data_IF_293429043702
#
_entry.id   IF_293429043702
#
_cell.length_a   1.000
_cell.length_b   1.000
_cell.length_c   1.000
_cell.angle_alpha   90.00
_cell.angle_beta   90.00
_cell.angle_gamma   90.00
#
_symmetry.space_group_name_H-M   'P 1'
#
loop_
_entity.id
_entity.type
_entity.pdbx_description
1 polymer ?
#
# COMPACT_ATOMS: atom_id res chain seq x y z
N UNK A 1 47.53 5.18 8.74
CA UNK A 1 46.54 6.04 7.96
C UNK A 1 44.72 5.21 7.41
N UNK A 2 43.90 5.02 7.68
CA UNK A 2 43.08 6.21 7.82
C UNK A 2 41.63 6.13 7.61
N UNK A 3 41.08 5.57 7.86
CA UNK A 3 39.30 5.47 7.71
C UNK A 3 38.75 5.03 6.39
N UNK A 4 37.36 3.92 6.81
CA UNK A 4 35.81 4.02 5.80
C UNK A 4 35.52 3.22 5.53
N UNK A 5 34.78 1.95 5.97
CA UNK A 5 33.38 2.40 6.00
C UNK A 5 33.16 1.26 7.01
N UNK A 6 32.66 1.83 8.26
CA UNK A 6 31.25 1.00 8.86
C UNK A 6 30.11 1.85 8.22
N UNK A 7 28.99 1.06 7.84
CA UNK A 7 27.71 1.56 8.34
C UNK A 7 26.54 0.50 6.98
N UNK A 8 26.49 -0.46 7.77
CA UNK A 8 25.02 -1.16 7.69
C UNK A 8 24.16 -1.41 9.52
N UNK A 9 23.20 -0.11 9.45
CA UNK A 9 22.26 0.20 10.41
C UNK A 9 21.87 -0.98 10.28
N UNK A 10 21.01 -1.42 11.00
CA UNK A 10 20.14 -3.04 10.92
C UNK A 10 18.39 -1.72 10.93
N UNK A 11 17.86 -2.34 9.36
CA UNK A 11 16.95 -1.91 9.08
C UNK A 11 15.61 -2.81 9.34
N UNK A 12 15.54 -3.54 10.26
CA UNK A 12 14.07 -4.61 10.64
C UNK A 12 13.76 -4.30 12.44
N UNK A 13 13.12 -3.03 12.15
CA UNK A 13 12.71 -2.76 13.32
C UNK A 13 11.49 -1.99 12.37
N UNK A 14 10.08 -2.11 12.10
CA UNK A 14 8.99 -2.06 12.90
C UNK A 14 7.98 -2.58 12.72
N UNK A 15 7.69 -3.66 13.14
CA UNK A 15 6.00 -4.77 12.70
C UNK A 15 6.21 -4.89 14.33
N UNK A 16 5.43 -4.36 15.14
CA UNK A 16 5.00 -4.60 16.57
C UNK A 16 3.74 -3.69 16.62
N UNK A 17 2.72 -3.65 16.37
CA UNK A 17 1.36 -3.32 17.75
C UNK A 17 0.78 -4.32 17.10
N UNK A 18 0.07 -5.58 17.52
CA UNK A 18 -0.41 -5.92 18.77
C UNK A 18 -1.66 -5.32 19.36
N UNK A 19 -2.93 -6.34 18.81
CA UNK A 19 -4.00 -6.34 19.73
C UNK A 19 -4.46 -7.57 19.66
N UNK A 20 -4.77 -8.53 20.62
CA UNK A 20 -5.04 -9.68 20.83
C UNK A 20 -6.59 -9.52 21.56
N UNK A 21 -7.43 -10.92 21.48
CA UNK A 21 -8.42 -10.91 21.82
C UNK A 21 -8.94 -12.58 21.42
N UNK A 22 -9.04 -13.48 22.32
CA UNK A 22 -8.93 -14.96 22.82
C UNK A 22 -10.34 -15.73 21.85
N UNK A 23 -9.16 -17.18 21.26
CA UNK A 23 -10.77 -18.01 21.62
C UNK A 23 -11.99 -18.62 21.69
N UNK A 24 -12.68 -19.24 21.32
CA UNK A 24 -13.01 -20.45 21.76
C UNK A 24 -14.01 -21.12 20.39
N UNK A 25 -13.62 -22.33 20.59
CA UNK A 25 -14.17 -23.58 19.97
C UNK A 25 -15.72 -23.67 19.43
N UNK A 26 -16.21 -24.44 18.62
CA UNK A 26 -17.11 -25.30 18.47
C UNK A 26 -18.53 -24.95 18.14
N UNK A 27 -19.04 -25.96 17.13
CA UNK A 27 -20.28 -26.41 16.37
C UNK A 27 -21.59 -25.90 16.83
N UNK A 28 -22.37 -25.32 16.38
CA UNK A 28 -23.87 -25.73 16.14
C UNK A 28 -24.55 -24.50 15.21
N UNK A 29 -25.26 -25.02 14.53
CA UNK A 29 -26.35 -24.15 13.59
C UNK A 29 -27.30 -23.67 14.23
N UNK A 30 -27.60 -22.10 14.49
CA UNK A 30 -28.77 -22.01 13.96
C UNK A 30 -29.45 -20.86 12.88
N UNK A 31 -30.14 -20.85 12.32
CA UNK A 31 -30.73 -19.35 11.55
C UNK A 31 -30.98 -18.81 11.92
N UNK A 32 -31.08 -16.95 11.92
CA UNK A 32 -31.76 -15.68 12.69
C UNK A 32 -31.55 -15.18 11.63
N UNK A 33 -32.63 -14.45 11.07
CA UNK A 33 -33.02 -13.42 10.27
C UNK A 33 -32.35 -12.05 11.13
N UNK A 34 -31.57 -11.07 10.63
CA UNK A 34 -31.05 -10.14 11.53
C UNK A 34 -30.46 -9.55 10.45
N UNK A 35 -31.78 -8.53 9.83
CA UNK A 35 -31.32 -7.26 9.62
C UNK A 35 -30.67 -6.26 9.93
N UNK A 36 -28.94 -6.59 9.99
CA UNK A 36 -28.15 -5.19 10.37
C UNK A 36 -27.81 -4.50 9.18
N UNK A 37 -28.26 -3.20 9.57
CA UNK A 37 -28.07 -1.84 9.57
C UNK A 37 -26.99 -1.52 8.74
N UNK A 38 -26.78 -0.57 7.35
CA UNK A 38 -25.92 -0.12 6.86
C UNK A 38 -25.17 0.81 7.95
N UNK A 39 -24.08 0.49 8.30
CA UNK A 39 -22.90 0.50 8.85
C UNK A 39 -21.96 1.08 7.82
N UNK A 40 -22.59 2.02 7.31
CA UNK A 40 -21.41 3.41 5.94
C UNK A 40 -20.50 2.88 6.95
N UNK A 41 -19.61 1.83 6.39
CA UNK A 41 -18.10 2.09 7.40
C UNK A 41 -17.72 2.90 5.81
N UNK A 42 -17.25 4.05 6.02
CA UNK A 42 -15.98 4.56 5.15
C UNK A 42 -15.18 4.06 4.25
N UNK A 43 -15.82 3.45 3.34
CA UNK A 43 -15.62 2.57 2.02
C UNK A 43 -14.39 3.85 1.31
N UNK A 44 -13.13 3.57 1.98
CA UNK A 44 -12.50 5.06 1.60
C UNK A 44 -12.19 4.54 0.05
N UNK A 45 -12.69 5.57 -0.80
CA UNK A 45 -12.58 5.42 -2.35
C UNK A 45 -11.31 4.90 -3.00
N UNK A 46 -12.11 3.90 -3.87
CA UNK A 46 -10.80 2.91 -4.51
C UNK A 46 -9.32 3.98 -4.86
N UNK A 47 -9.94 5.44 -4.89
CA UNK A 47 -8.81 6.31 -5.54
C UNK A 47 -7.91 7.00 -4.63
N UNK A 48 -8.67 7.09 -2.96
CA UNK A 48 -7.96 7.17 -2.08
C UNK A 48 -6.94 6.48 -1.55
N UNK A 49 -7.59 4.56 -1.44
CA UNK A 49 -7.07 3.43 -1.35
C UNK A 49 -5.38 3.45 -2.25
N UNK A 50 -5.78 3.93 -3.20
CA UNK A 50 -4.66 3.57 -4.23
C UNK A 50 -3.74 5.09 -3.96
N UNK A 51 -3.95 6.08 -3.67
CA UNK A 51 -3.11 7.68 -3.45
C UNK A 51 -2.64 6.69 -2.03
N UNK A 52 -2.73 6.56 -0.92
CA UNK A 52 -2.30 6.02 0.11
C UNK A 52 -1.49 5.03 0.14
N UNK A 53 -1.63 4.21 -0.78
CA UNK A 53 -0.52 2.67 -1.28
C UNK A 53 0.38 3.19 -2.11
N UNK A 54 0.55 4.41 -2.84
CA UNK A 54 1.72 4.67 -3.55
C UNK A 54 2.24 5.58 -2.57
N UNK A 55 1.98 6.58 -1.96
CA UNK A 55 2.77 7.36 -1.12
C UNK A 55 3.53 6.29 -0.31
N UNK A 56 2.47 5.46 0.48
CA UNK A 56 3.56 4.58 1.84
C UNK A 56 4.71 3.64 1.19
N UNK A 57 4.41 3.63 -0.45
CA UNK A 57 6.01 2.67 -1.04
C UNK A 57 6.94 3.48 -0.81
N UNK A 58 8.44 3.07 -0.37
CA UNK A 58 9.28 3.70 0.34
C UNK A 58 10.39 3.07 -1.00
N UNK A 59 11.02 3.66 -1.82
CA UNK A 59 11.80 2.78 -2.89
C UNK A 59 12.83 3.97 -3.39
N UNK A 60 13.61 3.73 -3.96
CA UNK A 60 14.65 4.35 -4.65
C UNK A 60 13.96 4.94 -6.26
N UNK A 61 13.73 6.23 -6.48
CA UNK A 61 13.55 6.49 -8.13
C UNK A 61 13.53 5.77 -9.41
N UNK A 62 14.46 4.93 -9.08
CA UNK A 62 14.73 3.93 -10.68
C UNK A 62 13.70 2.80 -9.67
N UNK A 63 13.59 2.11 -8.64
CA UNK A 63 12.67 0.98 -8.36
C UNK A 63 11.28 1.35 -8.17
N UNK A 64 11.18 2.60 -7.79
CA UNK A 64 9.52 2.86 -7.12
C UNK A 64 8.38 2.57 -8.14
N UNK A 65 8.88 3.21 -9.68
CA UNK A 65 7.66 2.46 -10.14
C UNK A 65 7.21 1.02 -9.88
N UNK A 66 8.11 -0.22 -10.07
CA UNK A 66 7.93 -1.44 -10.32
C UNK A 66 7.45 -1.99 -8.95
N UNK A 67 7.84 -1.13 -7.66
CA UNK A 67 7.53 -1.50 -6.17
C UNK A 67 5.80 -0.84 -5.52
N UNK A 68 5.93 0.22 -6.78
CA UNK A 68 4.34 0.81 -7.01
C UNK A 68 3.62 0.01 -7.00
N UNK A 69 3.62 -0.11 -8.73
CA UNK A 69 3.06 -1.53 -9.17
C UNK A 69 2.93 -2.94 -8.76
N UNK A 70 4.15 -3.79 -8.15
CA UNK A 70 3.59 -4.65 -7.60
C UNK A 70 2.53 -4.44 -6.38
N UNK A 71 3.07 -3.63 -5.31
CA UNK A 71 1.83 -2.78 -3.92
C UNK A 71 0.23 -3.34 -4.64
N UNK A 72 0.43 -2.17 -5.77
CA UNK A 72 -0.99 -2.05 -5.97
C UNK A 72 -1.63 -3.19 -6.74
N UNK A 73 -1.11 -4.28 -7.46
CA UNK A 73 -1.19 -5.80 -7.78
C UNK A 73 -1.81 -6.45 -7.15
N UNK A 74 -0.84 -6.19 -5.82
CA UNK A 74 -0.88 -7.03 -4.65
C UNK A 74 -2.55 -6.77 -4.22
N UNK A 75 -2.75 -5.63 -3.73
CA UNK A 75 -3.86 -4.81 -3.30
C UNK A 75 -5.57 -4.48 -3.91
N UNK A 76 -5.05 -4.67 -5.16
CA UNK A 76 -6.14 -4.40 -6.24
C UNK A 76 -6.56 -5.70 -7.38
N UNK A 77 -5.56 -6.25 -7.67
CA UNK A 77 -5.25 -7.58 -8.33
C UNK A 77 -4.83 -6.82 -9.72
N UNK A 78 -5.02 -5.59 -10.32
CA UNK A 78 -4.88 -5.02 -11.34
C UNK A 78 -4.67 -3.42 -11.21
N UNK A 79 -4.17 -2.26 -12.12
CA UNK A 79 -4.42 -1.17 -11.94
C UNK A 79 -5.72 -0.50 -12.13
N UNK A 80 -6.26 0.01 -10.90
CA UNK A 80 -7.28 1.12 -11.02
C UNK A 80 -8.29 2.11 -12.13
N UNK A 81 -9.25 2.47 -12.73
CA UNK A 81 -9.11 2.99 -13.86
C UNK A 81 -8.65 4.80 -13.68
N UNK A 82 -7.74 5.49 -13.89
CA UNK A 82 -7.03 6.45 -14.24
C UNK A 82 -5.72 6.64 -12.84
N UNK A 83 -5.43 5.06 -12.23
CA UNK A 83 -4.46 5.09 -11.46
C UNK A 83 -3.12 5.16 -11.98
N UNK A 84 -2.71 5.10 -13.41
CA UNK A 84 -1.25 5.01 -13.64
C UNK A 84 -1.22 6.96 -13.78
N UNK A 85 -2.12 7.62 -14.42
CA UNK A 85 -1.80 9.15 -13.87
C UNK A 85 -1.81 9.42 -12.50
N UNK A 86 -2.15 8.69 -11.57
CA UNK A 86 -2.00 9.44 -10.08
C UNK A 86 -1.10 8.63 -9.70
N UNK A 87 -0.51 7.58 -10.38
CA UNK A 87 1.13 7.06 -9.95
C UNK A 87 2.06 8.06 -10.32
N UNK A 88 2.07 8.56 -11.59
CA UNK A 88 2.67 9.41 -12.54
C UNK A 88 2.77 10.44 -11.15
N UNK A 89 1.57 11.00 -11.01
CA UNK A 89 1.69 12.41 -9.97
C UNK A 89 1.98 12.29 -8.86
N UNK A 90 2.26 11.17 -7.97
CA UNK A 90 2.96 10.61 -6.51
C UNK A 90 4.08 10.58 -7.15
N UNK A 91 4.51 9.93 -8.36
CA UNK A 91 6.14 9.81 -8.27
C UNK A 91 6.88 11.27 -8.72
N UNK A 92 6.20 12.26 -9.65
CA UNK A 92 6.76 13.40 -9.37
C UNK A 92 6.46 14.15 -9.04
N UNK A 93 5.63 13.75 -7.79
CA UNK A 93 5.75 14.76 -6.34
C UNK A 93 7.11 14.35 -5.68
N UNK A 94 7.06 13.00 -5.41
CA UNK A 94 8.16 12.48 -4.10
C UNK A 94 9.61 12.28 -4.88
N UNK A 95 9.78 12.62 -5.81
CA UNK A 95 11.29 12.87 -6.92
C UNK A 95 11.18 13.87 -7.28
N UNK A 96 10.35 14.88 -7.15
CA UNK A 96 10.85 16.11 -8.24
C UNK A 96 10.82 15.92 -9.63
N UNK A 97 10.68 14.53 -10.09
CA UNK A 97 11.19 14.72 -11.95
C UNK A 97 9.53 14.97 -12.21
N UNK A 98 9.94 15.30 -14.29
CA UNK A 98 8.88 16.07 -14.32
C UNK A 98 8.75 14.19 -16.14
N UNK A 99 8.41 13.00 -15.91
CA UNK A 99 8.20 12.12 -16.68
C UNK A 99 6.77 12.21 -16.77
N UNK A 100 6.46 12.16 -18.48
CA UNK A 100 5.41 11.95 -19.14
C UNK A 100 4.88 10.62 -18.58
N UNK A 101 3.04 10.68 -18.55
CA UNK A 101 2.31 9.47 -18.30
C UNK A 101 2.72 7.60 -19.27
N UNK A 102 3.29 8.20 -19.99
CA UNK A 102 3.59 7.35 -21.40
C UNK A 102 5.18 6.80 -21.20
N UNK A 103 5.71 7.68 -20.54
CA UNK A 103 7.14 7.21 -20.16
C UNK A 103 7.25 6.42 -18.57
N UNK A 104 6.36 6.50 -17.70
CA UNK A 104 5.97 6.22 -16.58
C UNK A 104 6.03 4.39 -17.05
N UNK A 105 4.69 4.93 -17.56
CA UNK A 105 4.25 3.25 -18.46
C UNK A 105 5.26 2.26 -19.22
N UNK A 106 6.06 2.79 -19.43
CA UNK A 106 7.56 1.52 -20.12
C UNK A 106 7.85 1.06 -19.24
#
# INVERSE_FOLDING_TARGET
>A
MGVKKKEQAEFSKIFTQTTAVAKTEDKTSSNEDQRMGDTSVPTLSTSDALAALLESTEASEREWPQQALLSVMIRFGRMPRGGWSKAKDVFCAKFRSNVGTKEFKK
#
